data_IF_467044361932
#
_entry.id   IF_467044361932
#
_cell.length_a   1.000
_cell.length_b   1.000
_cell.length_c   1.000
_cell.angle_alpha   90.00
_cell.angle_beta   90.00
_cell.angle_gamma   90.00
#
_symmetry.space_group_name_H-M   'P 1'
#
loop_
_entity.id
_entity.type
_entity.pdbx_description
1 polymer ?
#
# COMPACT_ATOMS: atom_id res chain seq x y z
N UNK A 1 25.67 -43.97 0.90
CA UNK A 1 25.82 -42.26 0.41
C UNK A 1 26.90 -41.50 1.50
N UNK A 2 27.99 -40.85 0.51
CA UNK A 2 29.02 -40.85 1.36
C UNK A 2 29.15 -39.42 2.25
N UNK A 3 29.45 -39.25 3.37
CA UNK A 3 28.96 -38.00 4.64
C UNK A 3 30.14 -37.13 3.92
N UNK A 4 30.16 -36.67 2.69
CA UNK A 4 31.22 -36.20 2.30
C UNK A 4 31.28 -34.25 1.98
N UNK A 5 30.09 -34.02 2.04
CA UNK A 5 30.14 -32.15 1.47
C UNK A 5 30.26 -31.23 2.95
N UNK A 6 30.39 -31.41 3.76
CA UNK A 6 29.95 -29.93 5.19
C UNK A 6 30.95 -30.05 6.03
N UNK A 7 31.90 -31.47 6.18
CA UNK A 7 32.57 -31.40 6.74
C UNK A 7 34.18 -30.15 7.21
N UNK A 8 34.15 -29.02 6.04
CA UNK A 8 35.01 -28.16 6.22
C UNK A 8 34.05 -27.10 6.68
N UNK A 9 33.08 -26.88 6.39
CA UNK A 9 32.05 -25.31 7.05
C UNK A 9 32.09 -25.83 8.34
N UNK A 10 33.13 -24.88 8.92
CA UNK A 10 33.00 -24.68 10.68
C UNK A 10 31.66 -23.84 11.25
N UNK A 11 30.54 -23.99 10.84
CA UNK A 11 29.48 -23.38 11.37
C UNK A 11 28.41 -24.28 12.05
N UNK A 12 28.22 -24.59 13.65
CA UNK A 12 26.89 -25.03 14.19
C UNK A 12 25.78 -25.68 13.54
N UNK A 13 25.49 -24.66 12.61
CA UNK A 13 23.99 -24.56 11.87
C UNK A 13 24.19 -24.97 10.67
N UNK A 14 25.10 -25.32 10.12
CA UNK A 14 25.33 -25.85 8.49
C UNK A 14 24.91 -26.93 8.41
N UNK A 15 24.02 -27.63 9.38
CA UNK A 15 22.93 -28.68 8.99
C UNK A 15 21.79 -28.83 9.82
N UNK A 16 21.73 -27.33 11.17
CA UNK A 16 20.34 -27.72 11.85
C UNK A 16 19.18 -26.73 11.20
N UNK A 17 19.61 -26.25 10.19
CA UNK A 17 18.10 -25.32 9.30
C UNK A 17 17.49 -26.45 8.84
N UNK A 18 17.99 -27.68 8.53
CA UNK A 18 17.12 -28.30 7.46
C UNK A 18 16.82 -29.55 8.59
N UNK A 19 17.05 -29.65 9.92
CA UNK A 19 16.64 -30.59 10.60
C UNK A 19 15.78 -30.26 12.25
N UNK A 20 16.37 -29.10 12.43
CA UNK A 20 15.35 -28.63 13.61
C UNK A 20 14.59 -27.23 13.28
N UNK A 21 13.15 -28.00 13.90
CA UNK A 21 12.24 -27.10 13.61
C UNK A 21 12.23 -25.31 14.34
N UNK A 22 13.23 -25.53 15.77
CA UNK A 22 13.04 -25.05 16.50
C UNK A 22 14.14 -23.33 15.94
N UNK A 23 15.00 -23.85 14.81
CA UNK A 23 15.60 -22.50 14.20
C UNK A 23 14.58 -21.97 13.36
N UNK A 24 13.73 -22.23 12.85
CA UNK A 24 12.43 -21.68 12.15
C UNK A 24 11.49 -21.15 12.75
N UNK A 25 10.64 -20.97 14.23
CA UNK A 25 10.18 -20.66 15.00
C UNK A 25 9.89 -19.52 15.29
N UNK A 26 9.03 -18.74 15.37
CA UNK A 26 8.77 -17.54 15.42
C UNK A 26 9.18 -16.95 17.17
N UNK A 27 10.43 -16.51 17.55
CA UNK A 27 10.91 -15.81 18.30
C UNK A 27 10.04 -14.96 19.23
N UNK A 28 9.24 -15.25 20.21
CA UNK A 28 8.99 -14.28 21.06
C UNK A 28 9.46 -13.44 21.79
N UNK A 29 8.85 -11.96 21.80
CA UNK A 29 9.83 -10.77 22.29
C UNK A 29 10.77 -9.73 20.93
N UNK A 30 10.90 -10.49 19.96
CA UNK A 30 11.43 -9.85 19.24
C UNK A 30 10.60 -8.60 18.73
N UNK A 31 11.04 -7.08 18.69
CA UNK A 31 10.35 -6.26 17.86
C UNK A 31 11.33 -6.56 16.33
N UNK A 32 9.90 -6.58 15.52
CA UNK A 32 10.28 -6.20 13.84
C UNK A 32 10.97 -4.74 13.92
N UNK A 33 12.34 -4.89 12.75
CA UNK A 33 13.05 -3.58 12.86
C UNK A 33 12.50 -2.85 11.87
N UNK A 34 12.10 -1.44 11.91
CA UNK A 34 11.56 -0.48 11.08
C UNK A 34 12.82 0.15 10.15
N UNK A 35 12.76 -0.08 8.95
CA UNK A 35 13.38 0.57 8.07
C UNK A 35 14.03 1.62 8.35
N UNK A 36 12.34 2.44 7.73
CA UNK A 36 12.14 3.71 7.35
C UNK A 36 11.09 4.34 8.10
N UNK A 37 11.28 4.02 9.39
CA UNK A 37 9.97 4.80 10.50
C UNK A 37 9.60 6.28 10.38
N UNK A 38 9.84 7.17 9.67
CA UNK A 38 9.96 8.57 9.05
C UNK A 38 9.10 8.76 8.10
N UNK A 39 8.85 7.61 7.32
CA UNK A 39 8.56 7.40 5.84
C UNK A 39 6.87 7.78 5.97
N UNK A 40 6.43 8.48 4.92
CA UNK A 40 5.26 8.97 5.10
C UNK A 40 4.32 7.99 3.79
N UNK A 41 3.63 7.07 3.71
CA UNK A 41 3.14 6.56 2.07
C UNK A 41 1.77 7.16 2.30
N UNK A 42 1.82 7.63 0.89
CA UNK A 42 0.57 7.98 0.37
C UNK A 42 -0.04 7.15 -1.07
N UNK A 43 -1.32 6.25 -1.00
CA UNK A 43 -1.71 6.21 -2.10
C UNK A 43 -2.37 6.94 -2.66
N UNK A 44 -2.68 7.07 -4.15
CA UNK A 44 -3.04 7.82 -4.89
C UNK A 44 -4.24 7.02 -5.57
N UNK A 45 -5.67 7.26 -5.51
CA UNK A 45 -6.38 6.50 -6.55
C UNK A 45 -6.52 6.65 -7.96
N UNK A 46 -6.31 5.34 -8.32
CA UNK A 46 -6.53 5.53 -9.67
C UNK A 46 -7.95 5.67 -10.57
N UNK A 47 -8.77 5.40 -10.21
CA UNK A 47 -9.96 5.70 -10.89
C UNK A 47 -10.71 6.89 -10.60
N UNK A 48 -10.68 6.94 -8.60
CA UNK A 48 -11.13 7.83 -8.11
C UNK A 48 -10.51 9.18 -8.52
N UNK A 49 -9.06 9.41 -8.85
CA UNK A 49 -8.64 10.46 -8.85
C UNK A 49 -7.75 10.74 -10.38
N UNK A 50 -6.89 10.05 -10.53
CA UNK A 50 -5.95 9.75 -11.66
C UNK A 50 -7.13 10.08 -13.07
N UNK A 51 -8.29 9.32 -12.97
CA UNK A 51 -8.94 9.31 -14.20
C UNK A 51 -9.86 10.55 -14.43
N UNK A 52 -10.05 11.41 -13.40
CA UNK A 52 -10.58 12.15 -13.44
C UNK A 52 -9.76 13.97 -13.94
N UNK A 53 -8.66 13.19 -14.01
CA UNK A 53 -7.13 14.51 -15.01
C UNK A 53 -7.83 15.63 -14.21
N UNK A 54 -7.12 16.41 -14.51
CA UNK A 54 -6.63 18.16 -14.32
C UNK A 54 -7.70 18.60 -12.84
N UNK A 55 -8.97 18.36 -13.37
CA UNK A 55 -9.54 18.88 -11.74
C UNK A 55 -9.29 18.39 -10.63
N UNK A 56 -8.62 16.77 -10.14
CA UNK A 56 -9.04 16.05 -9.79
C UNK A 56 -7.35 16.23 -8.97
N UNK A 57 -6.20 15.54 -10.06
CA UNK A 57 -5.09 15.66 -9.95
C UNK A 57 -4.56 17.04 -9.16
N UNK A 58 -4.43 18.13 -10.10
CA UNK A 58 -4.10 19.21 -9.63
C UNK A 58 -4.14 20.01 -8.32
N UNK A 59 -4.86 19.97 -7.54
CA UNK A 59 -5.09 20.35 -6.11
C UNK A 59 -4.36 18.94 -5.61
N UNK A 60 -4.24 17.93 -5.55
CA UNK A 60 -3.69 17.05 -5.03
C UNK A 60 -2.22 17.05 -5.05
N UNK A 61 -1.99 17.73 -6.16
CA UNK A 61 -0.30 17.96 -6.45
C UNK A 61 0.12 18.95 -5.81
N UNK A 62 -0.80 19.85 -5.80
CA UNK A 62 -0.51 21.00 -4.78
C UNK A 62 -0.76 20.90 -3.34
N UNK A 63 -0.96 20.14 -2.60
CA UNK A 63 -1.16 19.70 -1.34
C UNK A 63 0.44 18.66 -1.01
N UNK A 64 0.39 18.20 -2.38
CA UNK A 64 1.53 17.39 -2.17
C UNK A 64 2.99 17.82 -1.98
N UNK A 65 3.01 18.79 -2.97
CA UNK A 65 3.94 19.96 -2.93
C UNK A 65 4.16 20.75 -1.77
N UNK A 66 3.45 21.58 -1.00
CA UNK A 66 3.48 22.07 0.12
C UNK A 66 3.89 21.18 1.52
N UNK A 67 4.17 19.28 1.45
CA UNK A 67 3.90 18.74 2.28
C UNK A 67 5.43 18.22 1.91
N UNK A 68 5.95 17.96 1.29
CA UNK A 68 7.17 17.34 0.64
C UNK A 68 8.73 18.68 1.57
N UNK A 69 8.97 19.70 1.57
CA UNK A 69 9.19 20.38 3.06
C UNK A 69 9.11 19.53 4.37
N UNK A 70 7.96 19.36 4.33
CA UNK A 70 7.65 18.88 6.17
C UNK A 70 8.25 17.43 6.02
N UNK A 71 7.65 16.24 5.30
CA UNK A 71 7.50 14.81 4.94
C UNK A 71 8.47 14.33 4.30
N UNK A 72 9.00 13.01 4.21
CA UNK A 72 10.12 12.56 3.41
C UNK A 72 8.06 11.36 2.62
N UNK A 73 7.69 11.70 1.74
CA UNK A 73 7.00 11.05 1.01
C UNK A 73 7.27 10.22 -0.24
N UNK A 74 6.49 8.75 -0.08
CA UNK A 74 6.57 7.60 -0.80
C UNK A 74 5.26 7.70 -1.05
N UNK A 75 4.83 8.11 -2.85
CA UNK A 75 3.56 8.39 -3.63
C UNK A 75 2.94 6.98 -4.43
N UNK A 76 2.25 6.64 -4.33
CA UNK A 76 2.21 5.09 -4.81
C UNK A 76 0.70 5.84 -5.82
N UNK A 77 0.66 5.34 -7.39
CA UNK A 77 -0.35 5.91 -7.83
C UNK A 77 -1.32 4.22 -8.42
N UNK A 78 -2.70 4.31 -8.32
CA UNK A 78 -3.53 3.11 -8.68
C UNK A 78 -3.19 2.83 -10.33
N UNK A 79 -3.94 1.95 -10.71
CA UNK A 79 -4.16 1.74 -11.83
C UNK A 79 -5.21 2.46 -12.81
N UNK A 80 -6.22 2.75 -12.18
CA UNK A 80 -7.51 2.61 -13.06
C UNK A 80 -8.31 2.04 -13.78
N UNK A 81 -9.30 2.99 -14.45
CA UNK A 81 -10.25 2.25 -15.59
C UNK A 81 -9.15 1.23 -16.36
N UNK A 82 -8.09 1.80 -16.97
CA UNK A 82 -7.39 1.18 -17.50
C UNK A 82 -6.74 -0.14 -17.60
N UNK A 83 -6.35 -0.46 -16.46
CA UNK A 83 -6.29 -1.89 -16.12
C UNK A 83 -7.82 -2.71 -16.15
N UNK A 84 -9.15 -2.19 -15.61
CA UNK A 84 -9.95 -3.56 -16.39
C UNK A 84 -10.34 -3.58 -17.23
N UNK A 85 -9.72 -2.33 -18.76
CA UNK A 85 -10.28 -2.81 -20.03
C UNK A 85 -9.37 -3.96 -20.46
N UNK A 86 -8.31 -3.95 -19.75
CA UNK A 86 -6.95 -4.89 -20.20
C UNK A 86 -7.71 -6.18 -19.04
N UNK A 87 -8.10 -5.67 -17.92
CA UNK A 87 -8.74 -7.63 -17.46
C UNK A 87 -9.37 -7.94 -18.49
N UNK A 88 -10.63 -7.33 -18.96
CA UNK A 88 -11.42 -7.83 -19.83
C UNK A 88 -10.64 -8.56 -20.84
N UNK A 89 -9.79 -7.87 -21.73
CA UNK A 89 -9.05 -8.19 -22.86
C UNK A 89 -8.31 -9.53 -22.44
N UNK A 90 -7.86 -9.73 -20.96
CA UNK A 90 -6.79 -10.83 -20.48
C UNK A 90 -7.71 -12.08 -20.24
N UNK A 91 -9.20 -11.82 -19.87
CA UNK A 91 -9.78 -12.61 -19.55
C UNK A 91 -10.37 -13.39 -21.26
N UNK A 92 -10.97 -12.60 -21.55
CA UNK A 92 -11.48 -12.77 -22.90
C UNK A 92 -10.49 -14.00 -23.97
N UNK A 93 -9.12 -13.70 -23.54
CA UNK A 93 -7.88 -14.42 -24.19
C UNK A 93 -7.63 -15.60 -23.23
N UNK A 94 -8.83 -16.07 -22.47
CA UNK A 94 -8.39 -17.01 -21.23
C UNK A 94 -6.77 -16.72 -20.45
N UNK A 95 -6.41 -15.70 -20.55
CA UNK A 95 -5.31 -15.43 -19.41
C UNK A 95 -5.64 -15.75 -17.87
N UNK A 96 -4.41 -16.21 -17.34
CA UNK A 96 -4.48 -16.52 -15.54
C UNK A 96 -4.46 -15.25 -14.96
N UNK A 97 -5.02 -15.04 -13.85
CA UNK A 97 -5.00 -13.85 -13.03
C UNK A 97 -3.41 -13.28 -12.96
N UNK A 98 -2.12 -14.23 -12.78
CA UNK A 98 -0.96 -13.70 -12.40
C UNK A 98 -0.34 -12.86 -13.49
N UNK A 99 -0.89 -13.53 -15.33
CA UNK A 99 -0.61 -12.75 -15.80
C UNK A 99 -1.20 -11.00 -16.20
N UNK A 100 -2.27 -10.96 -15.78
CA UNK A 100 -3.16 -9.66 -15.48
C UNK A 100 -2.19 -8.67 -14.89
N UNK A 101 -1.74 -9.06 -13.62
CA UNK A 101 -0.86 -8.67 -12.55
C UNK A 101 0.15 -7.40 -13.15
N UNK A 102 0.73 -8.04 -13.66
CA UNK A 102 1.66 -7.23 -14.53
C UNK A 102 1.04 -5.96 -15.79
N UNK A 103 0.15 -6.05 -16.16
CA UNK A 103 -0.45 -5.50 -17.10
C UNK A 103 -1.03 -4.23 -16.69
N UNK A 104 -1.62 -4.73 -15.37
CA UNK A 104 -2.74 -3.50 -14.47
C UNK A 104 -0.99 -2.97 -13.82
N UNK A 105 0.12 -3.33 -13.06
CA UNK A 105 1.29 -2.59 -12.75
C UNK A 105 1.58 -1.90 -13.60
N UNK A 106 1.56 -1.94 -14.93
CA UNK A 106 2.34 -1.05 -15.96
C UNK A 106 0.93 0.03 -15.82
N UNK A 107 -0.01 -0.12 -16.16
CA UNK A 107 -1.31 0.84 -15.88
C UNK A 107 -0.97 2.25 -14.91
N UNK A 108 -0.92 1.61 -13.68
CA UNK A 108 -0.18 2.60 -12.35
C UNK A 108 0.88 2.94 -12.59
N UNK A 109 1.87 2.59 -13.25
CA UNK A 109 3.30 3.12 -13.43
C UNK A 109 2.96 4.47 -14.39
N UNK A 110 2.14 4.38 -15.58
CA UNK A 110 1.95 5.35 -16.23
C UNK A 110 1.24 6.48 -15.67
N UNK A 111 0.18 6.21 -14.51
CA UNK A 111 -0.30 7.25 -13.65
C UNK A 111 1.16 7.94 -12.65
N UNK A 112 1.94 6.58 -12.52
CA UNK A 112 2.61 7.12 -11.56
C UNK A 112 3.63 8.29 -12.64
N UNK A 113 4.13 7.84 -13.49
CA UNK A 113 5.21 8.55 -14.57
C UNK A 113 3.93 10.12 -14.91
N UNK A 114 2.92 10.02 -14.57
CA UNK A 114 2.37 11.55 -14.69
C UNK A 114 2.74 12.45 -13.94
N UNK A 115 2.40 11.71 -12.21
CA UNK A 115 2.59 12.06 -10.92
C UNK A 115 3.76 12.62 -10.83
N UNK A 116 5.02 12.08 -11.34
CA UNK A 116 6.22 12.07 -11.03
C UNK A 116 6.51 13.97 -12.09
N UNK A 117 6.21 13.90 -13.27
CA UNK A 117 6.43 14.84 -14.18
C UNK A 117 6.40 16.28 -13.50
N UNK A 118 4.53 15.94 -12.89
CA UNK A 118 4.05 17.04 -11.88
C UNK A 118 4.90 17.47 -10.73
N UNK A 119 5.21 16.65 -10.18
CA UNK A 119 5.79 17.01 -9.43
C UNK A 119 7.69 17.54 -9.60
N UNK A 120 8.44 17.36 -11.15
CA UNK A 120 9.54 16.97 -10.91
C UNK A 120 10.54 18.46 -10.62
N UNK A 121 9.59 19.55 -10.72
CA UNK A 121 9.91 20.76 -9.75
C UNK A 121 10.65 20.79 -8.76
N UNK A 122 10.18 19.91 -7.70
CA UNK A 122 10.50 19.57 -6.41
C UNK A 122 11.16 18.71 -6.19
N UNK A 123 11.88 18.31 -7.35
CA UNK A 123 12.80 17.14 -7.36
C UNK A 123 12.39 15.68 -7.23
N UNK A 124 10.92 15.14 -7.44
CA UNK A 124 10.17 14.43 -7.34
C UNK A 124 11.20 13.49 -8.45
N UNK A 125 11.07 12.17 -8.02
CA UNK A 125 11.42 11.26 -9.25
C UNK A 125 10.73 9.98 -9.21
N UNK A 126 10.61 9.48 -10.71
CA UNK A 126 9.67 8.06 -10.30
C UNK A 126 10.75 7.03 -10.38
N UNK A 127 10.06 5.59 -9.90
CA UNK A 127 11.06 4.63 -9.59
C UNK A 127 10.08 3.46 -9.83
N UNK A 128 10.84 2.52 -10.07
CA UNK A 128 9.70 0.69 -10.57
C UNK A 128 9.36 0.20 -9.56
N UNK A 129 8.19 -0.11 -9.20
CA UNK A 129 8.32 -0.70 -7.82
C UNK A 129 8.82 -2.13 -7.27
N UNK A 130 9.57 -3.09 -8.37
CA UNK A 130 10.50 -4.08 -8.02
C UNK A 130 11.70 -3.36 -7.38
N UNK A 131 12.20 -1.95 -7.88
CA UNK A 131 13.39 -1.45 -7.26
C UNK A 131 12.89 -0.79 -6.06
N UNK A 132 11.64 -0.74 -5.49
CA UNK A 132 11.67 0.06 -4.26
C UNK A 132 12.31 -0.30 -3.18
N UNK A 133 12.45 -2.04 -2.84
CA UNK A 133 13.68 -2.26 -2.02
C UNK A 133 14.86 -2.30 -2.13
N UNK A 134 14.85 -1.66 -3.11
CA UNK A 134 16.74 -1.59 -2.84
C UNK A 134 17.37 -0.37 -3.27
N UNK A 135 16.31 1.20 -3.84
CA UNK A 135 16.34 2.31 -4.62
C UNK A 135 16.12 3.04 -3.58
N UNK A 136 14.67 2.76 -3.62
CA UNK A 136 14.15 3.85 -2.07
C UNK A 136 14.98 4.69 -1.28
N UNK A 137 15.59 3.83 -0.10
CA UNK A 137 16.46 4.98 0.38
C UNK A 137 17.33 5.51 0.01
N UNK A 138 18.17 5.53 -1.42
CA UNK A 138 19.07 6.50 -1.71
C UNK A 138 18.19 7.41 -2.46
N UNK A 139 17.22 7.53 -2.92
CA UNK A 139 16.45 8.71 -3.50
C UNK A 139 15.68 9.33 -2.74
N UNK A 140 15.25 8.66 -1.54
CA UNK A 140 15.01 9.77 -0.60
C UNK A 140 16.26 10.41 0.04
N UNK A 141 17.58 10.17 -0.25
CA UNK A 141 18.00 10.84 0.13
C UNK A 141 18.75 12.10 -0.70
N UNK A 142 18.17 11.93 -1.57
CA UNK A 142 18.58 13.01 -2.72
C UNK A 142 17.31 13.89 -2.75
N UNK A 143 16.42 13.16 -2.65
CA UNK A 143 14.51 14.21 -2.50
C UNK A 143 14.04 14.02 -0.99
N UNK A 144 13.01 14.61 -1.48
CA UNK A 144 11.93 14.52 -0.15
C UNK A 144 11.02 13.93 -0.66
N UNK A 145 10.70 13.26 -1.80
CA UNK A 145 9.66 12.64 -2.30
C UNK A 145 9.66 11.65 -3.41
N UNK A 146 9.60 10.83 -3.57
CA UNK A 146 9.49 9.24 -4.45
C UNK A 146 8.16 8.94 -5.22
N UNK A 147 7.85 9.02 -6.52
CA UNK A 147 6.72 8.37 -7.09
C UNK A 147 7.10 7.03 -7.51
N UNK A 148 5.58 5.68 -7.17
CA UNK A 148 5.83 4.60 -7.66
C UNK A 148 4.55 4.26 -8.57
N UNK A 149 4.55 2.93 -8.92
CA UNK A 149 3.38 2.20 -8.72
C UNK A 149 2.79 1.57 -7.30
N UNK A 150 1.55 1.46 -7.28
CA UNK A 150 1.43 1.05 -6.13
C UNK A 150 0.95 -0.46 -5.90
N UNK A 151 0.66 -0.99 -7.71
CA UNK A 151 0.93 -2.37 -8.05
C UNK A 151 1.49 -3.09 -7.65
N UNK A 152 1.69 -4.38 -7.00
CA UNK A 152 2.50 -5.42 -7.22
C UNK A 152 2.68 -6.19 -8.05
N UNK A 153 4.08 -6.14 -8.74
CA UNK A 153 4.35 -6.62 -9.88
C UNK A 153 4.46 -8.14 -10.05
N UNK A 154 4.39 -8.91 -8.93
CA UNK A 154 5.01 -10.58 -9.00
C UNK A 154 4.20 -11.63 -8.66
N UNK A 155 2.83 -10.80 -9.12
CA UNK A 155 1.60 -11.61 -8.97
C UNK A 155 1.60 -13.24 -9.32
N UNK A 156 2.21 -13.19 -10.40
CA UNK A 156 2.43 -14.39 -11.43
C UNK A 156 2.51 -15.30 -10.37
N UNK A 157 2.95 -15.59 -9.27
CA UNK A 157 3.75 -16.73 -8.45
C UNK A 157 2.60 -16.88 -7.22
N UNK A 158 1.08 -16.15 -6.92
CA UNK A 158 0.50 -16.24 -6.49
C UNK A 158 -0.44 -17.16 -6.66
N UNK A 159 -1.08 -18.15 -5.85
CA UNK A 159 -2.08 -18.98 -5.92
C UNK A 159 -3.17 -18.69 -7.03
N UNK A 160 -3.93 -19.01 -7.76
CA UNK A 160 -4.89 -18.62 -8.28
C UNK A 160 -6.57 -18.52 -7.50
N UNK A 161 -6.45 -17.43 -6.88
CA UNK A 161 -7.81 -17.64 -6.31
C UNK A 161 -8.78 -16.76 -6.58
N UNK A 162 -8.87 -16.04 -7.47
CA UNK A 162 -9.44 -15.29 -8.40
C UNK A 162 -9.34 -15.05 -9.66
N UNK A 163 -10.58 -14.92 -10.21
CA UNK A 163 -10.31 -14.55 -11.81
C UNK A 163 -9.61 -12.94 -12.12
N UNK A 164 -8.97 -12.11 -11.71
CA UNK A 164 -8.12 -11.53 -11.56
C UNK A 164 -7.53 -11.10 -10.26
N UNK A 165 -6.60 -10.36 -10.48
CA UNK A 165 -5.48 -10.33 -9.27
C UNK A 165 -6.28 -10.00 -7.97
N UNK A 166 -5.69 -10.53 -6.46
CA UNK A 166 -6.69 -10.17 -5.44
C UNK A 166 -5.96 -9.24 -4.99
N UNK A 167 -4.17 -9.02 -4.89
CA UNK A 167 -3.42 -7.86 -3.91
C UNK A 167 -3.89 -6.76 -5.19
N UNK A 168 -4.17 -6.13 -5.38
CA UNK A 168 -3.83 -4.74 -6.31
C UNK A 168 -3.38 -3.28 -5.43
N UNK A 169 -3.70 -2.08 -5.87
CA UNK A 169 -2.49 -1.28 -5.11
C UNK A 169 -2.89 -0.88 -4.12
N UNK A 170 -4.48 -0.75 -3.56
CA UNK A 170 -4.39 -0.93 -1.96
C UNK A 170 -3.54 -1.81 -1.06
N UNK A 171 -3.56 -2.92 -1.62
CA UNK A 171 -2.64 -3.99 -0.70
C UNK A 171 -1.51 -3.80 -0.81
N UNK A 172 -0.98 -3.46 -2.16
CA UNK A 172 0.28 -3.35 -2.59
C UNK A 172 0.97 -2.07 -1.99
N UNK A 173 0.23 -1.26 -1.68
CA UNK A 173 0.62 -0.20 -1.16
C UNK A 173 1.04 -0.11 0.46
N UNK A 174 -0.40 -0.59 0.54
CA UNK A 174 0.33 -1.33 2.38
C UNK A 174 1.25 -2.21 2.74
N UNK A 175 1.50 -3.03 1.73
CA UNK A 175 2.53 -3.95 1.96
C UNK A 175 4.20 -3.67 1.81
N UNK A 176 3.87 -2.72 1.01
CA UNK A 176 5.06 -1.84 1.23
C UNK A 176 5.41 -0.54 2.36
N UNK A 177 4.30 0.06 2.62
CA UNK A 177 4.45 0.80 4.06
C UNK A 177 4.47 -0.35 4.98
N UNK A 178 4.47 -1.16 4.98
CA UNK A 178 4.56 -2.60 6.10
C UNK A 178 5.86 -2.99 6.65
N UNK A 179 6.48 -3.26 4.82
CA UNK A 179 7.74 -4.04 4.87
C UNK A 179 8.70 -3.16 5.25
N UNK A 180 8.83 -1.64 4.95
CA UNK A 180 9.22 -0.63 5.19
C UNK A 180 9.25 -0.18 6.81
N UNK A 181 8.28 -0.42 6.98
CA UNK A 181 7.95 -0.37 8.66
C UNK A 181 8.04 1.85 8.45
N UNK A 182 7.19 2.09 7.76
CA UNK A 182 6.65 3.74 7.48
C UNK A 182 5.97 4.24 8.67
N UNK A 183 6.30 5.30 8.83
CA UNK A 183 5.18 6.24 9.76
C UNK A 183 3.85 5.79 9.54
N UNK A 184 3.12 5.54 8.34
CA UNK A 184 1.74 5.09 8.11
C UNK A 184 1.43 5.46 6.73
N UNK A 185 0.19 5.03 6.34
CA UNK A 185 -0.14 5.18 5.14
C UNK A 185 -1.22 5.55 5.09
N UNK A 186 -1.49 6.69 4.19
CA UNK A 186 -3.12 7.45 4.10
C UNK A 186 -3.36 7.11 2.58
N UNK A 187 -4.46 6.22 2.47
CA UNK A 187 -5.26 6.35 0.91
C UNK A 187 -6.39 7.57 0.68
N UNK A 188 -6.02 7.80 -0.90
CA UNK A 188 -6.75 9.07 -1.30
C UNK A 188 -7.45 8.58 -1.96
N UNK A 189 -8.80 8.68 -2.10
CA UNK A 189 -10.27 8.29 -2.77
C UNK A 189 -11.19 9.28 -3.17
N UNK A 190 -11.74 9.47 -3.93
CA UNK A 190 -13.02 10.40 -4.29
C UNK A 190 -13.92 10.44 -3.20
N UNK A 191 -13.82 9.81 -2.08
CA UNK A 191 -15.11 9.95 -0.58
C UNK A 191 -14.11 10.08 0.70
N UNK A 192 -14.91 10.61 1.76
CA UNK A 192 -14.92 11.16 3.18
C UNK A 192 -14.09 10.22 3.58
N UNK A 193 -13.99 8.71 3.21
CA UNK A 193 -14.04 7.77 3.97
C UNK A 193 -14.96 6.44 4.14
N UNK A 194 -14.94 5.16 4.99
CA UNK A 194 -15.88 4.49 4.92
C UNK A 194 -16.90 4.44 5.45
N UNK A 195 -18.38 4.70 4.78
CA UNK A 195 -19.35 4.13 5.45
C UNK A 195 -20.31 3.85 5.57
N UNK A 196 -21.01 3.41 6.41
CA UNK A 196 -21.68 2.62 6.70
C UNK A 196 -23.39 1.64 5.58
N UNK A 197 -23.34 2.43 4.54
CA UNK A 197 -23.51 2.10 3.47
C UNK A 197 -23.20 2.73 2.14
N UNK A 198 -23.43 2.79 0.87
CA UNK A 198 -22.97 3.41 -0.22
C UNK A 198 -23.44 5.08 -0.41
N UNK A 199 -22.72 5.81 -0.26
CA UNK A 199 -23.10 6.99 -0.06
C UNK A 199 -23.38 7.30 -2.08
N UNK A 200 -22.99 6.79 -2.71
CA UNK A 200 -23.88 6.84 -4.31
C UNK A 200 -24.58 5.88 -4.37
N UNK A 201 -25.31 4.83 -3.55
CA UNK A 201 -26.73 4.15 -3.71
C UNK A 201 -27.82 5.07 -3.52
N UNK A 202 -28.43 4.50 -3.78
CA UNK A 202 -30.06 4.57 -3.90
C UNK A 202 -30.47 5.26 -2.71
N UNK A 203 -30.20 4.50 -1.36
CA UNK A 203 -30.35 5.22 -0.15
C UNK A 203 -28.81 6.03 0.56
N UNK A 204 -28.12 6.56 -0.22
CA UNK A 204 -26.90 7.38 -0.18
C UNK A 204 -26.89 9.09 0.86
N UNK A 205 -28.16 9.42 0.38
CA UNK A 205 -28.44 10.63 1.45
C UNK A 205 -28.77 10.39 2.62
N UNK A 206 -28.70 8.94 3.33
CA UNK A 206 -28.52 8.52 4.78
C UNK A 206 -27.40 8.19 5.05
N UNK A 207 -26.17 7.92 4.48
CA UNK A 207 -24.98 7.01 4.39
C UNK A 207 -24.02 8.12 5.61
N UNK A 208 -23.95 7.38 6.72
CA UNK A 208 -22.92 7.73 7.71
C UNK A 208 -21.45 7.61 7.32
N UNK A 209 -20.98 8.46 7.61
CA UNK A 209 -19.06 7.94 7.80
C UNK A 209 -18.72 7.55 8.88
N UNK A 210 -18.37 6.41 8.99
CA UNK A 210 -17.55 5.55 9.97
C UNK A 210 -16.16 6.53 10.26
N UNK A 211 -16.06 7.22 11.45
CA UNK A 211 -14.55 8.39 11.69
C UNK A 211 -13.34 6.87 11.60
N UNK A 212 -13.95 5.88 12.58
CA UNK A 212 -12.94 5.07 13.13
C UNK A 212 -13.47 3.51 13.44
N UNK A 213 -12.66 2.40 12.82
CA UNK A 213 -12.90 0.98 12.78
C UNK A 213 -11.33 0.63 12.82
N UNK A 214 -12.59 -0.83 12.91
CA UNK A 214 -10.84 -2.14 13.10
C UNK A 214 -10.74 -3.14 11.83
N UNK A 215 -9.91 -3.73 11.13
CA UNK A 215 -10.03 -4.76 10.55
C UNK A 215 -10.72 -5.67 10.48
N UNK A 216 -11.16 -5.89 11.81
CA UNK A 216 -12.26 -7.06 12.01
C UNK A 216 -13.88 -6.66 11.88
N UNK A 217 -13.52 -5.40 12.31
CA UNK A 217 -14.87 -4.87 11.71
C UNK A 217 -15.49 -4.75 10.24
N UNK A 218 -14.70 -4.17 9.13
CA UNK A 218 -14.46 -4.69 7.53
C UNK A 218 -14.53 -5.56 7.30
N UNK A 219 -14.15 -6.84 7.82
CA UNK A 219 -14.19 -8.08 7.15
C UNK A 219 -15.39 -8.67 7.22
N UNK A 220 -16.00 -7.94 8.84
CA UNK A 220 -17.50 -8.23 8.90
C UNK A 220 -18.62 -7.97 8.13
N UNK A 221 -18.06 -6.31 8.15
CA UNK A 221 -18.97 -5.16 7.28
C UNK A 221 -19.05 -5.98 5.70
N UNK A 222 -20.70 -6.31 4.89
CA UNK A 222 -20.90 -6.05 4.02
C UNK A 222 -20.77 -4.94 3.01
N UNK A 223 -21.26 -5.07 1.73
CA UNK A 223 -20.98 -3.94 1.11
C UNK A 223 -20.16 -3.40 0.31
N UNK A 224 -20.28 -2.15 -0.61
CA UNK A 224 -19.05 -1.89 -0.96
C UNK A 224 -17.89 -0.97 0.21
N UNK A 225 -16.72 -1.18 -0.66
CA UNK A 225 -15.40 -0.29 0.75
C UNK A 225 -14.54 0.51 -0.57
N UNK A 226 -13.99 2.09 -0.06
CA UNK A 226 -13.43 2.93 -1.23
C UNK A 226 -12.02 2.56 -1.58
N UNK A 227 -11.70 0.98 -1.43
CA UNK A 227 -10.62 0.67 -1.09
C UNK A 227 -10.82 -0.94 -1.85
N UNK A 228 -9.93 -2.26 -2.39
CA UNK A 228 -9.81 -3.37 -2.05
C UNK A 228 -9.82 -4.15 -1.18
N UNK A 229 -10.93 -5.22 -0.89
CA UNK A 229 -10.98 -5.85 0.54
C UNK A 229 -10.08 -6.55 0.69
N UNK A 230 -9.00 -7.03 0.27
CA UNK A 230 -7.92 -7.81 -0.21
C UNK A 230 -6.82 -7.25 1.12
N UNK A 231 -6.68 -5.93 1.01
CA UNK A 231 -6.34 -4.91 2.03
C UNK A 231 -6.72 -5.48 3.41
N UNK A 232 -7.60 -5.47 3.66
CA UNK A 232 -8.09 -5.63 5.03
C UNK A 232 -7.59 -7.37 5.89
N UNK A 233 -7.06 -7.88 4.90
CA UNK A 233 -6.46 -9.53 4.83
C UNK A 233 -4.93 -8.81 5.46
N UNK A 234 -4.18 -8.12 4.26
CA UNK A 234 -2.78 -7.82 4.45
C UNK A 234 -3.05 -6.74 5.89
N UNK A 235 -4.19 -6.14 6.36
CA UNK A 235 -3.99 -5.14 7.29
C UNK A 235 -4.02 -6.01 8.70
N UNK A 236 -4.81 -7.31 8.51
CA UNK A 236 -5.44 -7.83 10.18
C UNK A 236 -3.60 -8.65 10.12
N UNK A 237 -2.61 -8.76 9.00
CA UNK A 237 -1.51 -9.26 9.57
C UNK A 237 -0.09 -8.38 9.79
N UNK A 238 -0.61 -7.02 9.69
CA UNK A 238 0.27 -5.94 9.90
C UNK A 238 1.35 -6.25 10.90
N UNK A 239 2.36 -5.91 10.71
CA UNK A 239 3.92 -5.69 11.47
C UNK A 239 4.42 -4.25 12.29
N UNK A 240 3.97 -3.51 11.81
CA UNK A 240 4.42 -1.60 11.82
C UNK A 240 3.50 -1.17 11.82
N UNK A 241 2.68 -1.02 10.78
CA UNK A 241 1.50 0.12 10.31
C UNK A 241 0.52 -0.24 11.63
N UNK A 242 0.22 0.66 12.22
CA UNK A 242 -1.03 0.48 13.31
C UNK A 242 -2.45 0.94 12.65
N UNK A 243 -2.21 1.60 12.36
CA UNK A 243 -3.07 2.45 11.57
C UNK A 243 -2.95 3.26 10.05
N UNK A 244 -4.06 2.72 9.04
CA UNK A 244 -4.04 3.27 7.74
C UNK A 244 -5.17 4.31 7.45
N UNK A 245 -5.45 5.56 7.31
CA UNK A 245 -6.34 6.31 6.92
C UNK A 245 -6.96 6.96 5.76
N UNK A 246 -8.07 6.76 5.47
CA UNK A 246 -8.72 6.90 3.84
C UNK A 246 -9.40 8.44 4.54
N UNK A 247 -8.85 9.23 3.35
CA UNK A 247 -9.42 10.36 2.93
C UNK A 247 -9.91 11.13 1.68
N UNK A 248 -10.72 11.75 1.68
CA UNK A 248 -10.99 12.53 -0.14
C UNK A 248 -9.71 13.41 -0.55
N UNK A 249 -8.96 13.09 -1.73
CA UNK A 249 -8.57 14.00 -2.63
C UNK A 249 -9.16 15.01 -3.17
N UNK A 250 -10.70 14.97 -3.59
CA UNK A 250 -11.28 16.42 -3.98
C UNK A 250 -11.68 17.18 -3.25
N UNK A 251 -11.44 17.12 -2.19
CA UNK A 251 -11.89 17.93 -0.80
C UNK A 251 -10.42 18.45 -0.15
N UNK A 252 -10.60 19.90 -0.44
CA UNK A 252 -8.99 20.90 -0.05
C UNK A 252 -8.43 20.67 1.18
N UNK A 253 -7.22 20.18 1.39
CA UNK A 253 -6.14 19.94 2.77
C UNK A 253 -6.88 19.08 3.38
N UNK A 254 -6.98 17.74 2.86
CA UNK A 254 -7.76 16.41 3.23
C UNK A 254 -6.82 16.35 3.47
N UNK A 255 -5.26 15.48 2.92
CA UNK A 255 -4.20 15.37 2.63
C UNK A 255 -3.15 16.10 3.79
N UNK A 256 -3.26 17.14 3.74
CA UNK A 256 -2.32 17.68 4.44
C UNK A 256 -2.63 17.53 5.94
N UNK A 257 -3.80 17.53 6.20
CA UNK A 257 -4.27 17.61 7.64
C UNK A 257 -4.09 16.02 7.82
N UNK A 258 -4.12 14.98 7.15
CA UNK A 258 -4.08 13.74 7.36
C UNK A 258 -2.56 13.01 7.95
N UNK A 259 -1.88 13.90 6.97
CA UNK A 259 -0.14 13.71 6.91
C UNK A 259 0.46 14.74 8.48
N UNK A 260 -0.43 15.49 8.68
CA UNK A 260 0.18 16.09 10.46
C UNK A 260 -0.67 15.75 10.96
N UNK A 261 -1.24 14.48 11.23
CA UNK A 261 -1.90 13.73 12.16
C UNK A 261 -3.26 14.00 12.76
N UNK A 262 -3.94 14.75 12.03
CA UNK A 262 -5.03 15.03 12.10
C UNK A 262 -6.22 13.97 12.08
N UNK A 263 -7.11 13.59 12.50
CA UNK A 263 -8.48 12.96 11.77
C UNK A 263 -9.58 12.95 11.49
N UNK A 264 -9.23 13.05 9.97
CA UNK A 264 -9.95 13.25 8.70
C UNK A 264 -10.31 12.32 8.05
N UNK A 265 -11.69 12.04 7.77
CA UNK A 265 -12.01 10.81 7.06
C UNK A 265 -11.78 9.65 7.75
N UNK A 266 -11.82 8.32 7.32
CA UNK A 266 -12.05 6.88 8.40
C UNK A 266 -10.39 6.77 8.88
N UNK A 267 -10.43 6.41 9.58
CA UNK A 267 -8.98 5.80 10.54
C UNK A 267 -9.23 4.37 10.58
N UNK A 268 -8.77 3.32 9.82
CA UNK A 268 -8.44 2.14 10.24
C UNK A 268 -7.47 1.62 11.26
N UNK A 269 -7.61 0.34 12.10
CA UNK A 269 -6.47 0.26 13.04
C UNK A 269 -6.46 -1.59 12.29
N UNK A 270 -4.67 -1.09 12.62
CA UNK A 270 -4.51 -2.60 11.71
C UNK A 270 -4.58 -3.80 12.76
N UNK A 271 -4.25 -5.14 12.31
CA UNK A 271 -3.84 -6.10 13.32
C UNK A 271 -2.25 -6.09 13.83
N UNK A 272 -1.34 -5.24 14.05
CA UNK A 272 -0.42 -4.98 13.90
C UNK A 272 0.05 -4.89 15.61
N UNK A 273 0.97 -5.63 15.91
CA UNK A 273 0.71 -6.36 17.56
C UNK A 273 1.20 -4.87 18.61
N UNK A 274 0.89 -4.45 19.06
CA UNK A 274 1.35 -3.17 19.91
C UNK A 274 2.46 -4.06 20.75
N UNK A 275 3.65 -3.59 21.36
CA UNK A 275 4.64 -4.07 21.61
C UNK A 275 4.66 -3.46 23.19
N UNK A 276 4.54 -4.62 24.02
CA UNK A 276 4.24 -4.55 25.24
C UNK A 276 5.17 -3.17 26.00
N UNK A 277 4.28 -2.30 26.60
CA UNK A 277 4.66 -1.12 27.04
C UNK A 277 6.28 -1.09 28.00
N UNK A 278 7.27 -0.68 28.02
CA UNK A 278 8.33 -1.16 28.76
C UNK A 278 7.76 -0.83 30.01
N UNK A 279 7.76 -1.82 30.79
CA UNK A 279 7.88 -1.52 32.67
C UNK A 279 9.14 -0.39 32.72
N UNK A 280 8.74 0.52 33.44
CA UNK A 280 9.59 1.60 33.76
C UNK A 280 10.73 1.10 35.12
#
# INVERSE_FOLDING_TARGET
MTETSIKHVASPLARQTLLDGDLTRPVAGVRPIRLLPWLQVVKIGGRSIMDRGANAILPVVDELRKLLPEHRLLILTGAGVRARHLYSVGLDLGLPSGSLAPLAASEAGQNGHILAALLAPEGVSYIEHPTIAKQLAIHLQASRGVVGSAFPPYHHHEFPASRIPIHRADAGAFLVADAFGAAGLTIVEDVDGVYDRDPHGVDGAQARLIRETTCADLAAKEGPLPFDRALIDVMATARHIERVQVVNGLAPGRITAALRGEHVGTLIHTGARQAPARAA
#
